data_IF_330070635118
#
_entry.id   IF_330070635118
#
_cell.length_a   1.000
_cell.length_b   1.000
_cell.length_c   1.000
_cell.angle_alpha   90.00
_cell.angle_beta   90.00
_cell.angle_gamma   90.00
#
_symmetry.space_group_name_H-M   'P 1'
#
loop_
_entity.id
_entity.type
_entity.pdbx_description
1 polymer ?
#
# COMPACT_ATOMS: atom_id res chain seq x y z
N UNK A 1 -4.25 -15.98 -22.02
CA UNK A 1 -4.55 -15.42 -20.81
C UNK A 1 -3.07 -14.39 -20.69
N UNK A 2 -1.80 -15.81 -19.80
CA UNK A 2 -0.80 -14.72 -19.60
C UNK A 2 0.00 -14.55 -20.94
N UNK A 3 0.52 -13.05 -20.40
CA UNK A 3 0.99 -12.64 -21.37
C UNK A 3 2.36 -11.61 -20.71
N UNK A 4 3.13 -11.36 -20.91
CA UNK A 4 4.28 -10.19 -21.21
C UNK A 4 3.61 -9.54 -19.74
N UNK A 5 2.65 -8.42 -19.94
CA UNK A 5 2.50 -7.03 -19.36
C UNK A 5 1.49 -7.61 -18.37
N UNK A 6 1.11 -8.91 -18.56
CA UNK A 6 0.33 -9.56 -17.36
C UNK A 6 1.32 -9.78 -15.78
N UNK A 7 2.47 -10.64 -16.79
CA UNK A 7 3.26 -10.61 -15.71
C UNK A 7 4.09 -10.17 -14.98
N UNK A 8 4.46 -9.03 -15.57
CA UNK A 8 5.19 -7.49 -15.08
C UNK A 8 4.15 -7.11 -13.84
N UNK A 9 3.31 -7.08 -14.33
CA UNK A 9 2.05 -6.30 -13.70
C UNK A 9 1.85 -7.19 -12.20
N UNK A 10 1.92 -8.43 -12.64
CA UNK A 10 2.11 -9.38 -11.17
C UNK A 10 3.17 -9.18 -10.37
N UNK A 11 4.12 -9.34 -10.79
CA UNK A 11 5.45 -8.97 -10.46
C UNK A 11 5.50 -7.80 -9.49
N UNK A 12 5.41 -6.90 -10.38
CA UNK A 12 5.42 -5.70 -10.07
C UNK A 12 4.27 -5.07 -8.47
N UNK A 13 3.39 -5.93 -8.57
CA UNK A 13 2.29 -5.39 -7.53
C UNK A 13 2.41 -6.01 -6.45
N UNK A 14 2.73 -7.31 -6.33
CA UNK A 14 3.16 -7.93 -5.36
C UNK A 14 4.78 -7.46 -4.47
N UNK A 15 5.61 -6.72 -5.06
CA UNK A 15 6.58 -6.37 -4.59
C UNK A 15 6.43 -4.72 -3.72
N UNK A 16 5.42 -4.07 -4.68
CA UNK A 16 5.08 -2.89 -4.44
C UNK A 16 4.28 -2.32 -3.59
N UNK A 17 3.48 -3.80 -3.04
CA UNK A 17 2.49 -3.77 -2.19
C UNK A 17 3.30 -4.11 -0.56
N UNK A 18 4.77 -4.23 -0.34
CA UNK A 18 5.58 -4.61 0.86
C UNK A 18 5.31 -3.55 2.05
N UNK A 19 5.63 -2.10 1.46
CA UNK A 19 5.63 -0.61 2.19
C UNK A 19 4.64 -0.54 2.77
N UNK A 20 3.45 -0.20 2.61
CA UNK A 20 2.14 -0.36 3.48
C UNK A 20 1.87 -1.63 4.39
N UNK A 21 2.23 -2.79 4.03
CA UNK A 21 2.25 -3.88 4.95
C UNK A 21 3.35 -3.80 6.29
N UNK A 22 4.40 -3.51 5.76
CA UNK A 22 5.02 -2.99 6.94
C UNK A 22 4.99 -1.91 7.84
N UNK A 23 3.86 -0.37 7.26
CA UNK A 23 3.34 0.48 8.09
C UNK A 23 2.19 -0.19 9.04
N UNK A 24 1.21 -0.93 8.67
CA UNK A 24 0.42 -1.86 9.19
C UNK A 24 1.09 -2.82 10.27
N UNK A 25 2.39 -3.28 10.56
CA UNK A 25 3.00 -4.57 11.23
C UNK A 25 3.55 -3.06 12.32
N UNK A 26 4.01 -2.40 11.87
CA UNK A 26 5.35 -1.71 12.76
C UNK A 26 5.51 -0.08 13.13
N UNK A 27 4.10 0.37 11.94
CA UNK A 27 3.87 1.95 12.15
C UNK A 27 3.70 2.57 13.79
N UNK A 28 3.07 1.58 14.81
CA UNK A 28 2.86 2.00 15.48
C UNK A 28 3.45 1.34 16.73
N UNK A 29 4.38 0.56 16.87
CA UNK A 29 5.23 0.01 17.56
C UNK A 29 6.40 1.08 17.57
N UNK A 30 6.82 1.08 16.06
CA UNK A 30 7.89 2.61 15.85
C UNK A 30 7.58 3.61 16.69
N UNK A 31 6.25 3.94 16.86
CA UNK A 31 6.21 5.12 17.11
C UNK A 31 5.87 5.53 18.93
N UNK A 32 5.35 3.64 19.01
CA UNK A 32 5.24 3.60 20.79
C UNK A 32 6.83 3.72 21.44
N UNK A 33 7.80 2.62 20.95
CA UNK A 33 8.94 2.17 21.32
C UNK A 33 10.07 2.96 21.10
N UNK A 34 10.42 3.67 19.46
CA UNK A 34 11.37 4.45 19.36
C UNK A 34 10.51 6.08 19.54
N UNK A 35 9.63 6.49 19.73
CA UNK A 35 9.58 7.93 19.39
C UNK A 35 8.71 8.25 20.69
N UNK A 36 8.58 7.14 21.80
CA UNK A 36 7.78 7.15 22.97
C UNK A 36 6.30 7.83 23.62
N UNK A 37 5.91 8.25 22.10
CA UNK A 37 4.47 8.48 21.91
C UNK A 37 3.06 7.43 21.84
N UNK A 38 2.95 6.32 22.83
CA UNK A 38 1.82 5.76 23.09
C UNK A 38 0.67 5.64 22.35
N UNK A 39 0.23 7.56 22.70
CA UNK A 39 -0.91 8.05 22.52
C UNK A 39 -0.84 8.44 20.93
N UNK A 40 -0.40 8.59 20.45
CA UNK A 40 0.16 8.60 18.85
C UNK A 40 0.40 7.40 18.28
N UNK A 41 0.55 6.37 18.78
CA UNK A 41 0.65 4.70 18.23
C UNK A 41 -0.01 4.94 16.45
N UNK A 42 -1.30 5.19 16.93
CA UNK A 42 -2.45 4.73 15.45
C UNK A 42 -2.20 5.75 14.34
N UNK A 43 -1.16 7.05 14.82
CA UNK A 43 -0.99 8.24 13.44
C UNK A 43 -0.53 7.40 12.58
N UNK A 44 0.64 6.61 12.14
CA UNK A 44 1.06 6.66 11.41
C UNK A 44 -0.01 5.65 10.22
N UNK A 45 -0.66 5.17 10.80
CA UNK A 45 -1.96 4.47 9.92
C UNK A 45 -2.98 5.07 9.37
N UNK A 46 -3.19 5.92 10.03
CA UNK A 46 -4.09 6.63 9.85
C UNK A 46 -3.25 7.78 8.78
N UNK A 47 -2.53 8.33 8.95
CA UNK A 47 -2.22 9.14 7.33
C UNK A 47 -1.66 8.13 6.12
N UNK A 48 -1.36 7.13 6.58
CA UNK A 48 -1.28 6.18 5.21
C UNK A 48 -2.72 6.56 4.44
N UNK A 49 -3.76 5.74 5.51
CA UNK A 49 -5.56 5.94 4.98
C UNK A 49 -5.67 7.28 4.44
N UNK A 50 -5.28 8.78 5.15
CA UNK A 50 -5.70 9.71 4.52
C UNK A 50 -4.83 9.95 3.12
N UNK A 51 -3.54 9.49 3.03
CA UNK A 51 -2.57 9.85 1.79
C UNK A 51 -3.36 9.08 0.71
N UNK A 52 -3.83 7.49 1.30
CA UNK A 52 -4.57 6.61 -0.46
C UNK A 52 -5.84 7.91 -0.41
N UNK A 53 -7.09 8.25 0.37
CA UNK A 53 -7.73 8.48 -0.03
C UNK A 53 -7.11 10.34 -0.50
N UNK A 54 -6.29 11.10 -0.43
CA UNK A 54 -6.20 12.68 -1.16
C UNK A 54 -5.66 11.74 -2.55
N UNK A 55 -4.91 10.92 -2.55
CA UNK A 55 -3.60 10.52 -3.22
C UNK A 55 -5.39 9.99 -4.29
N UNK A 56 -5.71 8.92 -4.44
CA UNK A 56 -6.45 8.35 -5.33
C UNK A 56 -6.92 8.91 -6.59
N UNK A 57 -8.22 10.53 -6.47
CA UNK A 57 -8.42 10.65 -7.90
C UNK A 57 -7.27 11.31 -8.43
N UNK A 58 -5.74 11.91 -7.46
CA UNK A 58 -4.92 12.43 -8.37
C UNK A 58 -4.10 11.27 -9.29
N UNK A 59 -3.90 10.00 -8.55
CA UNK A 59 -3.48 9.01 -9.05
C UNK A 59 -4.45 8.31 -10.10
N UNK A 60 -5.12 8.80 -10.30
CA UNK A 60 -6.32 8.11 -11.47
C UNK A 60 -6.53 9.04 -12.82
N UNK A 61 -6.79 10.53 -12.52
CA UNK A 61 -6.20 11.70 -13.24
C UNK A 61 -5.02 11.06 -13.68
N UNK A 62 -3.89 10.93 -13.15
CA UNK A 62 -2.69 11.21 -13.74
C UNK A 62 -2.19 10.07 -14.60
N UNK A 63 -2.78 8.91 -14.48
CA UNK A 63 -2.50 7.47 -15.26
C UNK A 63 -3.26 7.66 -16.72
N UNK A 64 -4.63 8.59 -16.56
CA UNK A 64 -5.41 8.93 -17.51
C UNK A 64 -4.55 9.53 -18.42
N UNK A 65 -3.97 10.91 -18.11
CA UNK A 65 -3.35 11.76 -18.94
C UNK A 65 -1.85 11.49 -19.63
N UNK A 66 -1.33 10.29 -18.33
CA UNK A 66 0.23 10.13 -18.88
C UNK A 66 0.52 8.72 -19.02
N UNK A 67 -0.95 7.94 -18.82
CA UNK A 67 -0.85 6.58 -19.25
C UNK A 67 -0.24 5.40 -17.63
N UNK A 68 -0.56 4.10 -17.90
CA UNK A 68 -0.68 3.75 -16.56
C UNK A 68 1.21 3.50 -16.40
N UNK A 69 2.04 2.98 -17.58
CA UNK A 69 3.56 2.69 -16.81
C UNK A 69 3.85 4.09 -15.97
N UNK A 70 3.80 5.26 -16.59
CA UNK A 70 4.34 6.32 -16.19
C UNK A 70 3.77 6.31 -14.82
N UNK A 71 2.50 6.11 -14.13
CA UNK A 71 1.99 6.11 -12.91
C UNK A 71 2.65 5.31 -11.93
N UNK A 72 2.88 3.97 -12.79
CA UNK A 72 3.39 2.79 -11.66
C UNK A 72 4.98 3.14 -11.36
N UNK A 73 5.36 3.70 -12.39
CA UNK A 73 6.93 4.12 -12.34
C UNK A 73 7.40 5.41 -11.44
N UNK A 74 6.33 6.59 -11.48
CA UNK A 74 6.21 7.46 -10.42
C UNK A 74 5.77 6.98 -9.03
N UNK A 75 5.00 6.13 -8.79
CA UNK A 75 4.72 5.42 -7.45
C UNK A 75 5.70 4.42 -6.91
N UNK A 76 6.58 4.15 -7.49
CA UNK A 76 7.68 3.21 -7.02
C UNK A 76 8.65 3.92 -6.45
N UNK A 77 9.00 4.97 -7.08
CA UNK A 77 10.14 6.04 -6.67
C UNK A 77 9.05 6.66 -5.50
N UNK A 78 8.13 7.21 -5.61
CA UNK A 78 7.49 7.56 -4.25
C UNK A 78 7.34 6.84 -3.14
N UNK A 79 7.33 5.82 -3.50
CA UNK A 79 7.36 4.57 -2.00
C UNK A 79 8.70 4.55 -1.49
N UNK A 80 9.56 4.30 -2.23
CA UNK A 80 11.09 4.25 -2.18
C UNK A 80 11.78 5.54 -0.97
N UNK A 81 11.16 6.89 -1.80
CA UNK A 81 11.52 8.09 -0.96
C UNK A 81 11.12 7.77 0.20
N UNK A 82 9.71 7.53 0.26
CA UNK A 82 8.63 7.82 1.64
C UNK A 82 9.48 6.47 2.45
N UNK A 83 9.71 5.81 2.52
CA UNK A 83 10.45 4.47 2.86
C UNK A 83 11.98 5.37 3.56
N UNK A 84 13.03 5.98 2.64
CA UNK A 84 14.20 6.51 3.26
C UNK A 84 13.71 7.89 4.02
N UNK A 85 12.89 7.83 3.88
CA UNK A 85 12.24 9.26 4.44
C UNK A 85 11.92 8.65 6.33
N UNK A 86 10.96 7.77 6.36
CA UNK A 86 10.76 6.77 7.41
C UNK A 86 12.47 6.33 8.51
N UNK A 87 13.09 5.91 7.09
CA UNK A 87 14.30 5.22 7.54
C UNK A 87 14.95 6.56 8.65
N UNK A 88 15.10 7.60 7.57
CA UNK A 88 15.91 9.20 8.64
C UNK A 88 15.19 9.39 9.17
N UNK A 89 13.78 9.04 9.56
CA UNK A 89 12.79 9.28 10.90
C UNK A 89 13.23 8.64 12.09
N UNK A 90 13.27 7.41 11.59
CA UNK A 90 13.74 6.61 12.76
C UNK A 90 15.18 6.74 13.15
N UNK A 91 15.94 6.72 12.22
CA UNK A 91 17.83 7.12 12.96
C UNK A 91 17.51 8.66 13.67
N UNK A 92 16.72 9.80 13.12
CA UNK A 92 16.61 11.03 14.28
C UNK A 92 15.64 10.76 15.55
N UNK A 93 14.91 9.25 15.19
CA UNK A 93 13.20 9.35 16.43
C UNK A 93 12.63 10.82 16.54
N UNK A 94 12.03 11.00 14.97
CA UNK A 94 11.49 11.91 14.95
C UNK A 94 10.06 11.87 14.64
N UNK A 95 9.36 11.89 15.41
CA UNK A 95 7.84 11.27 14.75
C UNK A 95 7.24 12.27 13.92
N UNK A 96 7.26 13.29 13.28
CA UNK A 96 6.84 14.69 12.47
C UNK A 96 7.43 13.81 10.88
N UNK A 97 8.32 13.56 11.13
CA UNK A 97 9.26 13.05 9.86
C UNK A 97 8.64 11.52 9.61
N UNK A 98 8.36 10.60 10.49
CA UNK A 98 8.20 9.73 10.52
C UNK A 98 6.43 9.46 10.32
N UNK A 99 5.74 10.43 10.30
CA UNK A 99 4.28 10.67 9.90
C UNK A 99 4.50 10.91 8.91
N UNK A 100 5.00 12.34 7.91
CA UNK A 100 5.23 12.69 6.60
C UNK A 100 5.00 11.13 5.96
N UNK A 101 6.48 10.62 6.16
CA UNK A 101 6.79 9.13 4.98
C UNK A 101 5.94 8.05 5.26
N UNK A 102 4.75 7.87 6.54
CA UNK A 102 3.62 6.95 6.24
C UNK A 102 2.88 8.18 5.38
N UNK A 103 2.30 9.25 5.32
CA UNK A 103 1.38 9.56 4.43
C UNK A 103 1.78 9.66 2.98
N UNK A 104 3.00 10.00 2.46
CA UNK A 104 3.65 9.48 1.61
C UNK A 104 3.60 7.93 0.52
N UNK A 105 3.95 7.00 1.63
CA UNK A 105 3.18 5.50 1.51
C UNK A 105 1.84 5.48 0.96
N UNK A 106 1.20 6.21 1.61
CA UNK A 106 -0.29 5.87 1.48
C UNK A 106 -0.98 6.23 0.14
N UNK A 107 0.09 7.81 -0.11
CA UNK A 107 0.06 8.30 -1.74
C UNK A 107 0.49 7.23 -2.84
N UNK A 108 1.28 6.62 -2.65
CA UNK A 108 2.12 6.20 -3.45
C UNK A 108 1.02 4.91 -3.49
N UNK A 109 0.31 4.17 -2.25
CA UNK A 109 -0.45 2.98 -2.35
C UNK A 109 -1.67 3.45 -3.44
N UNK A 110 -2.33 4.59 -3.71
CA UNK A 110 -3.27 4.62 -4.26
C UNK A 110 -2.65 4.65 -5.83
N UNK A 111 -1.54 4.76 -6.15
CA UNK A 111 -1.37 4.23 -7.74
C UNK A 111 -1.29 2.64 -7.86
N UNK A 112 -0.47 2.17 -6.44
CA UNK A 112 -0.72 0.71 -6.61
C UNK A 112 -2.11 0.05 -6.38
N UNK A 113 -3.25 0.78 -6.04
CA UNK A 113 -4.75 0.23 -6.13
C UNK A 113 -5.14 0.14 -7.68
N UNK A 114 -4.46 0.61 -8.96
CA UNK A 114 -4.71 0.72 -9.90
C UNK A 114 -3.92 -0.77 -10.88
N UNK A 115 -3.42 -1.63 -10.05
CA UNK A 115 -2.73 -2.65 -10.31
C UNK A 115 -3.86 -3.49 -11.05
N UNK A 116 -4.82 -3.51 -10.21
CA UNK A 116 -5.92 -4.60 -10.28
C UNK A 116 -6.59 -4.10 -12.07
N UNK A 117 -6.47 -2.62 -12.56
CA UNK A 117 -7.42 -2.32 -13.89
C UNK A 117 -6.29 -2.66 -14.88
N UNK A 118 -5.09 -2.71 -14.57
CA UNK A 118 -4.05 -2.67 -15.49
C UNK A 118 -3.59 -3.95 -15.89
N UNK A 119 -4.26 -4.87 -14.94
CA UNK A 119 -4.17 -6.55 -15.17
C UNK A 119 -5.70 -6.76 -16.02
N UNK A 120 -6.73 -5.97 -15.33
CA UNK A 120 -8.18 -6.85 -16.11
C UNK A 120 -7.57 -6.04 -17.74
N UNK A 121 -7.08 -4.72 -17.87
CA UNK A 121 -6.42 -4.60 -19.55
C UNK A 121 -5.90 -5.22 -20.34
N UNK A 122 -4.62 -6.06 -19.66
CA UNK A 122 -4.13 -6.62 -20.11
C UNK A 122 -4.09 -8.31 -20.56
N UNK A 123 -5.86 -8.36 -20.67
CA UNK A 123 -5.87 -9.76 -20.78
C UNK A 123 -7.41 -9.88 -21.62
N UNK A 124 -7.39 -11.17 -22.33
CA UNK A 124 -9.05 -11.06 -22.86
C UNK A 124 -10.20 -11.00 -22.14
N UNK A 125 -11.09 -10.33 -22.62
CA UNK A 125 -12.34 -9.83 -22.13
C UNK A 125 -13.07 -11.09 -20.92
N UNK A 126 -12.69 -12.68 -21.69
CA UNK A 126 -13.10 -13.65 -20.84
C UNK A 126 -12.39 -13.83 -19.85
N UNK A 127 -10.81 -13.22 -19.50
CA UNK A 127 -10.09 -14.00 -18.39
C UNK A 127 -9.97 -12.50 -16.81
N UNK A 128 -10.95 -11.66 -17.45
CA UNK A 128 -11.01 -10.33 -16.43
C UNK A 128 -10.80 -10.73 -15.12
N UNK A 129 -12.27 -11.65 -14.63
CA UNK A 129 -12.46 -11.81 -13.10
C UNK A 129 -11.20 -12.60 -12.69
N UNK A 130 -10.54 -13.61 -13.16
CA UNK A 130 -9.49 -13.96 -12.88
C UNK A 130 -8.55 -13.66 -13.02
N UNK A 131 -7.94 -12.18 -13.77
CA UNK A 131 -7.24 -11.59 -13.20
C UNK A 131 -6.51 -10.45 -12.17
N UNK A 132 -8.18 -10.12 -11.74
CA UNK A 132 -8.10 -9.39 -10.61
C UNK A 132 -8.06 -10.12 -9.33
N UNK A 133 -8.57 -11.22 -9.75
CA UNK A 133 -8.26 -12.38 -8.56
C UNK A 133 -6.95 -12.96 -8.31
N UNK A 134 -6.58 -13.39 -9.39
CA UNK A 134 -5.18 -13.22 -9.36
C UNK A 134 -4.13 -12.06 -8.60
N UNK A 135 -4.20 -10.89 -8.97
CA UNK A 135 -4.01 -9.59 -8.07
C UNK A 135 -4.11 -9.50 -6.88
N UNK A 136 -5.30 -10.47 -6.55
CA UNK A 136 -5.60 -9.74 -4.93
C UNK A 136 -5.09 -11.01 -4.39
N UNK A 137 -4.97 -12.16 -4.46
CA UNK A 137 -4.19 -13.21 -4.36
C UNK A 137 -2.64 -12.69 -3.79
N UNK A 138 -1.96 -12.69 -5.14
CA UNK A 138 -0.92 -11.80 -4.97
C UNK A 138 -0.26 -10.52 -3.64
N UNK A 139 -1.79 -9.68 -3.26
CA UNK A 139 -1.44 -9.12 -1.86
C UNK A 139 -1.52 -9.82 -0.63
N UNK A 140 -2.18 -10.96 -0.74
CA UNK A 140 -1.62 -12.06 0.61
C UNK A 140 0.02 -12.30 0.16
N UNK A 141 0.54 -12.98 -0.88
CA UNK A 141 1.35 -13.37 -0.48
C UNK A 141 2.50 -12.14 -0.52
N UNK A 142 2.15 -10.71 -1.03
CA UNK A 142 3.15 -10.12 -0.52
C UNK A 142 2.74 -9.16 1.40
N UNK A 143 2.11 -9.51 1.85
CA UNK A 143 1.37 -9.48 3.18
C UNK A 143 2.54 -10.65 3.87
N UNK A 144 2.47 -11.89 3.77
CA UNK A 144 2.91 -12.48 4.39
C UNK A 144 4.39 -12.38 3.82
N UNK A 145 5.35 -12.42 2.57
CA UNK A 145 6.29 -11.89 2.34
C UNK A 145 6.72 -10.60 3.10
N UNK A 146 6.05 -9.66 3.37
CA UNK A 146 6.62 -8.31 3.69
C UNK A 146 6.50 -8.24 5.26
N UNK A 147 5.99 -9.22 5.83
CA UNK A 147 5.88 -9.17 7.61
C UNK A 147 7.41 -9.88 7.78
N UNK A 148 7.86 -11.08 6.96
CA UNK A 148 9.00 -11.87 7.37
C UNK A 148 9.88 -11.15 7.06
N UNK A 149 10.06 -10.38 6.01
CA UNK A 149 11.36 -9.64 5.13
C UNK A 149 11.32 -8.19 6.44
N UNK A 150 10.08 -7.34 6.90
CA UNK A 150 10.37 -6.71 7.70
C UNK A 150 10.89 -6.98 9.37
N UNK A 151 10.65 -8.46 9.50
CA UNK A 151 11.07 -8.82 10.99
C UNK A 151 12.37 -9.35 10.59
N UNK A 152 13.06 -10.16 9.91
CA UNK A 152 14.51 -10.25 9.51
C UNK A 152 15.44 -9.44 9.53
N UNK A 153 15.27 -8.39 8.85
CA UNK A 153 15.83 -7.17 9.16
C UNK A 153 15.91 -6.21 10.19
N UNK A 154 14.97 -6.16 11.23
CA UNK A 154 14.62 -5.77 12.76
C UNK A 154 16.06 -4.89 13.29
N UNK A 155 16.26 -5.87 13.23
CA UNK A 155 17.92 -6.04 14.31
C UNK A 155 19.35 -6.03 13.30
N UNK A 156 18.96 -5.62 12.25
CA UNK A 156 20.28 -5.38 11.33
C UNK A 156 20.81 -4.05 11.31
N UNK A 157 20.53 -3.14 12.33
CA UNK A 157 21.80 -2.25 13.02
C UNK A 157 21.38 -2.24 14.44
N UNK A 158 21.80 -2.63 15.30
CA UNK A 158 21.96 -2.76 16.99
C UNK A 158 21.60 -1.75 17.48
N UNK A 159 22.37 -0.55 17.21
CA UNK A 159 21.81 0.69 17.77
C UNK A 159 20.41 1.42 17.40
N UNK A 160 19.77 0.86 16.35
CA UNK A 160 18.19 1.41 15.76
C UNK A 160 17.43 0.38 15.12
N UNK A 161 16.52 0.02 16.06
CA UNK A 161 15.82 -1.26 15.80
C UNK A 161 14.38 -0.67 15.17
N UNK A 162 14.50 -1.87 13.90
CA UNK A 162 13.60 -1.39 12.60
C UNK A 162 14.26 -0.58 11.78
N UNK A 163 15.37 0.10 12.07
CA UNK A 163 15.80 1.12 10.68
C UNK A 163 16.21 -0.02 9.48
N UNK A 164 17.11 -1.02 9.87
CA UNK A 164 17.36 -2.22 8.80
C UNK A 164 15.83 -2.38 7.83
N UNK A 165 14.66 -2.47 8.72
CA UNK A 165 13.45 -3.15 8.21
C UNK A 165 12.96 -2.44 6.88
N UNK A 166 13.45 -0.47 7.22
CA UNK A 166 12.68 0.51 6.00
C UNK A 166 13.57 0.27 5.27
N UNK A 167 15.57 -0.12 5.87
CA UNK A 167 15.87 0.68 4.60
C UNK A 167 16.19 -0.54 3.33
N UNK A 168 16.08 -1.81 4.28
CA UNK A 168 16.09 -2.96 3.09
C UNK A 168 14.46 -2.76 2.53
N UNK A 169 13.21 -2.29 2.73
CA UNK A 169 12.56 -2.42 2.26
C UNK A 169 12.39 -1.32 1.19
N UNK A 170 13.19 -0.16 0.90
CA UNK A 170 13.13 0.97 0.26
C UNK A 170 14.11 0.47 -0.78
N UNK A 171 15.23 -0.63 -0.95
CA UNK A 171 15.33 -1.61 -1.78
C UNK A 171 14.25 -2.03 -2.92
N UNK A 172 13.69 -2.68 -1.86
CA UNK A 172 12.49 -3.43 -2.81
C UNK A 172 11.66 -2.71 -3.35
N UNK A 173 11.12 -1.65 -2.84
CA UNK A 173 10.02 -0.61 -3.15
C UNK A 173 10.66 -0.03 -4.78
N UNK A 174 11.76 0.11 -4.93
CA UNK A 174 12.67 0.35 -6.45
C UNK A 174 12.65 -1.01 -7.73
N UNK A 175 11.88 -1.84 -7.12
CA UNK A 175 12.80 -3.38 -7.77
C UNK A 175 11.33 -3.36 -9.02
N UNK A 176 10.11 -2.55 -8.32
CA UNK A 176 9.14 -2.25 -9.44
C UNK A 176 8.84 -1.42 -10.84
N UNK A 177 10.19 -0.43 -10.43
CA UNK A 177 10.44 0.77 -11.41
C UNK A 177 11.33 0.04 -12.67
N UNK A 178 12.19 -1.12 -12.16
CA UNK A 178 13.05 -1.49 -13.07
C UNK A 178 12.11 -2.64 -13.86
N UNK A 179 11.54 -3.65 -13.35
CA UNK A 179 10.85 -4.27 -13.55
C UNK A 179 9.06 -3.68 -15.20
N UNK A 180 8.82 -2.80 -14.59
CA UNK A 180 7.71 -1.51 -15.14
C UNK A 180 8.40 -0.99 -16.03
N UNK A 181 9.65 -0.66 -16.59
CA UNK A 181 10.10 -0.17 -17.63
C UNK A 181 10.23 -0.91 -18.99
N UNK A 182 9.77 -2.54 -18.81
CA UNK A 182 9.43 -3.48 -19.61
C UNK A 182 8.12 -3.35 -20.22
N UNK A 183 6.87 -2.84 -18.89
CA UNK A 183 5.71 -2.91 -19.35
C UNK A 183 5.71 -2.34 -20.94
N UNK A 184 4.43 -2.74 -21.55
CA UNK A 184 4.19 -1.93 -22.47
C UNK A 184 2.49 -1.30 -22.71
N UNK A 185 2.23 -0.12 -22.79
CA UNK A 185 1.30 0.75 -22.51
C UNK A 185 0.20 -0.06 -23.72
N UNK A 186 -0.75 -0.67 -22.86
CA UNK A 186 -1.75 -1.21 -23.68
C UNK A 186 -2.77 0.16 -24.21
N UNK A 187 -2.70 0.16 -25.29
CA UNK A 187 -3.71 1.18 -26.24
C UNK A 187 -5.33 1.36 -25.67
N UNK A 188 -5.52 1.56 -24.63
CA UNK A 188 -6.82 1.64 -23.89
C UNK A 188 -7.67 3.04 -24.93
N UNK A 189 -8.29 3.00 -25.80
CA UNK A 189 -9.50 3.53 -26.34
C UNK A 189 -9.42 4.63 -26.19
N UNK A 190 -8.78 5.57 -26.75
CA UNK A 190 -8.89 7.50 -26.79
C UNK A 190 -10.09 8.04 -26.33
N UNK A 191 -11.26 7.46 -25.76
CA UNK A 191 -12.35 8.00 -25.05
C UNK A 191 -11.80 8.55 -23.76
N UNK A 192 -10.95 9.70 -23.64
CA UNK A 192 -11.02 10.56 -22.51
C UNK A 192 -12.44 10.96 -22.17
N UNK A 193 -12.88 10.42 -21.34
CA UNK A 193 -13.99 10.99 -20.57
C UNK A 193 -13.32 12.35 -19.75
N UNK A 194 -13.79 13.07 -20.52
CA UNK A 194 -13.82 14.38 -19.89
C UNK A 194 -14.31 14.24 -18.05
N UNK A 195 -13.15 14.47 -17.36
CA UNK A 195 -13.97 14.45 -16.11
C UNK A 195 -14.78 15.71 -15.35
N UNK A 196 -16.38 15.26 -15.48
CA UNK A 196 -16.80 16.04 -15.58
C UNK A 196 -17.27 16.49 -14.28
N UNK A 197 -16.80 17.11 -12.99
CA UNK A 197 -17.70 17.12 -11.46
C UNK A 197 -18.98 16.89 -11.63
N UNK A 198 -19.62 17.32 -12.72
CA UNK A 198 -21.11 17.37 -12.40
C UNK A 198 -21.31 15.94 -12.93
N UNK A 199 -20.70 14.93 -13.67
CA UNK A 199 -21.14 13.73 -13.33
C UNK A 199 -20.79 13.02 -12.09
N UNK A 200 -19.73 13.15 -11.64
CA UNK A 200 -19.41 12.94 -9.99
C UNK A 200 -20.97 13.07 -8.95
N UNK A 201 -21.38 14.18 -9.16
CA UNK A 201 -22.45 15.13 -8.83
C UNK A 201 -24.23 14.25 -8.79
N UNK A 202 -24.09 13.83 -10.06
CA UNK A 202 -25.15 12.99 -10.73
C UNK A 202 -25.02 11.22 -9.94
N UNK A 203 -23.99 10.87 -10.04
CA UNK A 203 -23.67 9.67 -9.80
C UNK A 203 -23.92 9.71 -7.94
N UNK A 204 -23.38 11.04 -7.07
CA UNK A 204 -24.02 10.88 -6.17
C UNK A 204 -25.27 10.78 -5.19
N UNK A 205 -26.36 11.26 -6.64
CA UNK A 205 -27.86 11.33 -6.25
C UNK A 205 -28.09 9.78 -6.56
N UNK A 206 -27.65 9.03 -6.83
CA UNK A 206 -28.17 7.68 -7.21
C UNK A 206 -27.63 6.95 -5.59
N UNK A 207 -28.75 6.59 -4.52
CA UNK A 207 -28.97 5.97 -3.50
C UNK A 207 -28.28 4.54 -3.36
N UNK A 208 -28.39 3.90 -4.73
CA UNK A 208 -27.08 2.45 -4.76
C UNK A 208 -26.18 2.52 -4.93
N UNK A 209 -25.34 3.82 -5.41
CA UNK A 209 -23.97 4.53 -5.40
C UNK A 209 -23.90 4.61 -3.78
N UNK A 210 -24.58 5.48 -3.08
CA UNK A 210 -24.41 5.87 -1.91
C UNK A 210 -24.16 4.78 -0.94
N UNK A 211 -24.85 3.68 -0.94
CA UNK A 211 -25.05 2.77 -0.26
C UNK A 211 -23.72 1.61 -0.44
N UNK A 212 -23.55 1.91 -1.41
CA UNK A 212 -21.93 1.09 -1.90
C UNK A 212 -21.19 2.12 -1.59
N UNK A 213 -20.51 2.59 -1.33
CA UNK A 213 -19.66 3.71 -1.02
C UNK A 213 -19.89 3.59 1.04
N UNK A 214 -21.04 3.72 1.57
CA UNK A 214 -21.07 3.64 2.97
C UNK A 214 -20.87 2.48 3.59
N UNK A 215 -21.43 0.89 2.35
CA UNK A 215 -20.72 -0.44 3.16
C UNK A 215 -20.04 -0.53 2.61
N UNK A 216 -19.08 -0.26 1.78
CA UNK A 216 -17.73 -0.64 1.26
C UNK A 216 -16.53 0.36 2.70
N UNK A 217 -16.87 1.35 3.13
CA UNK A 217 -16.50 2.50 3.93
C UNK A 217 -16.74 1.94 5.46
N UNK A 218 -17.82 1.54 5.68
CA UNK A 218 -17.91 0.82 7.35
C UNK A 218 -16.85 -0.15 7.22
N UNK A 219 -16.88 -1.28 6.44
CA UNK A 219 -16.49 -2.52 6.12
C UNK A 219 -14.61 -1.87 6.29
N UNK A 220 -13.75 -1.30 5.23
CA UNK A 220 -12.73 -0.81 5.34
C UNK A 220 -12.79 -0.13 6.78
N UNK A 221 -13.46 0.82 7.55
CA UNK A 221 -13.42 1.37 9.00
C UNK A 221 -13.40 0.27 9.63
N UNK A 222 -14.36 -0.50 9.61
CA UNK A 222 -14.00 -1.62 10.95
C UNK A 222 -12.53 -2.69 10.56
N UNK A 223 -12.40 -2.95 9.42
CA UNK A 223 -10.73 -4.00 8.99
C UNK A 223 -9.64 -3.20 9.84
N UNK A 224 -9.97 -1.50 9.62
CA UNK A 224 -8.74 -0.79 9.77
C UNK A 224 -8.28 -0.76 11.40
N UNK A 225 -9.54 -0.71 11.83
CA UNK A 225 -9.46 -0.70 13.66
C UNK A 225 -9.26 -1.93 14.29
N UNK A 226 -9.17 -2.82 13.94
CA UNK A 226 -8.59 -3.92 14.09
C UNK A 226 -7.24 -4.36 13.48
N UNK A 227 -7.17 -3.93 12.51
CA UNK A 227 -5.86 -4.20 11.86
C UNK A 227 -4.31 -2.97 12.74
N UNK A 228 -5.33 -1.82 12.76
CA UNK A 228 -4.17 -1.16 13.88
C UNK A 228 -4.28 -1.44 15.25
N UNK A 229 -5.58 -1.89 15.94
CA UNK A 229 -5.09 -2.30 17.11
C UNK A 229 -4.57 -3.14 17.48
N UNK A 230 -4.69 -4.46 16.78
CA UNK A 230 -4.36 -6.22 16.89
C UNK A 230 -2.40 -5.82 17.69
N UNK A 231 -1.96 -5.01 16.35
CA UNK A 231 -0.21 -5.26 16.55
C UNK A 231 0.13 -4.33 17.90
N UNK A 232 -0.41 -3.70 18.48
CA UNK A 232 -0.02 -2.82 19.53
C UNK A 232 -0.41 -3.26 20.65
N UNK A 233 -1.73 -3.71 20.55
CA UNK A 233 -1.95 -5.02 21.82
C UNK A 233 -1.77 -6.20 22.02
N UNK A 234 -1.04 -7.23 21.09
CA UNK A 234 -0.77 -8.26 20.96
C UNK A 234 1.26 -7.87 21.96
N UNK A 235 1.99 -7.26 20.84
CA UNK A 235 2.83 -6.70 21.03
C UNK A 235 3.78 -5.71 22.20
N UNK A 236 3.04 -4.59 22.38
CA UNK A 236 2.74 -3.63 23.69
C UNK A 236 2.32 -4.19 24.77
N UNK A 237 1.12 -4.49 25.02
CA UNK A 237 0.53 -5.25 26.44
C UNK A 237 0.63 -6.48 26.83
N UNK A 238 0.31 -7.36 25.62
CA UNK A 238 0.47 -9.12 26.45
C UNK A 238 1.71 -9.42 25.94
N UNK A 239 2.68 -8.22 25.82
CA UNK A 239 4.54 -8.92 25.46
C UNK A 239 4.40 -9.92 24.45
N UNK A 240 3.29 -10.31 23.15
CA UNK A 240 3.89 -11.22 22.41
C UNK A 240 5.35 -10.49 21.48
N UNK A 241 5.87 -11.63 21.09
CA UNK A 241 7.01 -11.59 19.59
C UNK A 241 5.92 -10.80 19.01
N UNK A 242 7.48 -10.12 17.77
CA UNK A 242 6.53 -9.78 16.75
C UNK A 242 6.25 -10.71 15.50
N UNK A 243 6.68 -11.76 15.50
CA UNK A 243 6.92 -13.12 15.13
C UNK A 243 5.29 -13.10 14.94
N UNK A 244 4.54 -14.06 16.83
CA UNK A 244 3.09 -14.28 16.77
C UNK A 244 2.60 -12.53 16.24
N UNK A 245 3.26 -11.77 16.85
CA UNK A 245 2.17 -10.62 16.00
C UNK A 245 1.95 -11.06 14.56
N UNK A 246 3.27 -10.88 13.92
CA UNK A 246 3.30 -10.58 12.64
C UNK A 246 2.16 -11.67 11.53
N UNK A 247 2.13 -13.42 12.41
CA UNK A 247 1.40 -14.24 12.03
C UNK A 247 -0.29 -14.14 12.33
N UNK A 248 -0.90 -13.47 12.77
CA UNK A 248 -1.80 -12.83 13.17
C UNK A 248 -1.86 -12.20 12.33
N UNK A 249 -1.66 -11.15 11.88
CA UNK A 249 -2.00 -10.44 11.16
C UNK A 249 -2.02 -11.05 9.71
N UNK A 250 -1.13 -12.01 8.94
CA UNK A 250 -1.04 -12.83 8.52
C UNK A 250 -2.18 -13.89 7.98
N UNK A 251 -2.87 -14.38 9.08
CA UNK A 251 -4.16 -14.71 9.31
C UNK A 251 -5.43 -14.24 8.79
N UNK A 252 -5.16 -12.94 9.29
CA UNK A 252 -6.62 -11.81 8.93
C UNK A 252 -6.66 -11.72 8.07
N UNK A 253 -5.33 -11.59 7.36
CA UNK A 253 -4.83 -11.13 5.68
C UNK A 253 -5.79 -12.57 4.77
N UNK A 254 -5.46 -13.88 5.12
CA UNK A 254 -6.08 -14.85 4.45
C UNK A 254 -7.12 -15.32 4.26
N UNK A 255 -8.13 -15.00 5.74
CA UNK A 255 -9.50 -14.95 5.83
C UNK A 255 -10.38 -13.88 5.35
#
# INVERSE_FOLDING_TARGET
>A
MINKNFIIICISSTIAAFPPMAVVLLGGIITSQIMLKDSLATVPMTLMIIGIAISAPIASRFMSIWGRQKGFLFSSLLSCLALIICSIAIYLENFFIFALGNFLIGSSQAFIHQYRFAASESVKKEFIPRSISIILLLGIVSALLSSNFAEYFKDFFPSYLFLGSYIFLSFTAIIPFFVLLFYEETKTSNNQSKFEIETIFKLLKNIKIIQSIVSAGLGYFTMAIIMTATPLHMHLVNKFTLFETSIVIQLHVIG
#
